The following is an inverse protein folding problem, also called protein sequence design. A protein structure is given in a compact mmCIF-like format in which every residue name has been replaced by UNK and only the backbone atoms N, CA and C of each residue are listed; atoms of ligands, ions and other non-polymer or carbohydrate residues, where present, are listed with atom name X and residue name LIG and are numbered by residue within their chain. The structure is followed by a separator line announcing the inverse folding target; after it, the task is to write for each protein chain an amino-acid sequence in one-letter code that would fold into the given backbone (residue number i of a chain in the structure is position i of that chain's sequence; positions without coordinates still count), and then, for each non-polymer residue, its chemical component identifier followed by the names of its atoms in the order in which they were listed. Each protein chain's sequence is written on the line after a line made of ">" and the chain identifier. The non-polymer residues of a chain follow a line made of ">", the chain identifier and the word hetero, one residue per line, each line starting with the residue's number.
data_IF_759493653607
#
_entry.id   IF_759493653607
#
_cell.length_a   1.000
_cell.length_b   1.000
_cell.length_c   1.000
_cell.angle_alpha   90.00
_cell.angle_beta   90.00
_cell.angle_gamma   90.00
#
_symmetry.space_group_name_H-M   'P 1'
#
loop_
_entity.id
_entity.type
_entity.pdbx_description
1 polymer ?
#
# COMPACT_ATOMS: atom_id res chain seq x y z
N UNK A 1 63.37 29.85 -38.05
CA UNK A 1 62.75 31.33 -38.26
C UNK A 1 61.52 31.23 -38.86
N UNK A 2 60.77 32.17 -38.31
CA UNK A 2 59.61 32.49 -39.37
C UNK A 2 58.72 31.63 -39.91
N UNK A 3 57.37 31.79 -39.61
CA UNK A 3 56.36 32.75 -39.35
C UNK A 3 54.88 31.93 -39.15
N UNK A 4 53.92 32.15 -38.24
CA UNK A 4 52.60 32.47 -38.08
C UNK A 4 51.77 32.88 -39.50
N UNK A 5 50.45 31.63 -40.11
CA UNK A 5 49.36 32.83 -40.51
C UNK A 5 48.05 32.02 -40.22
N UNK A 6 47.41 32.01 -39.60
CA UNK A 6 45.97 31.65 -39.50
C UNK A 6 45.14 32.01 -40.47
N UNK A 7 44.36 31.24 -41.07
CA UNK A 7 43.44 32.02 -41.85
C UNK A 7 41.63 30.96 -41.67
N UNK A 8 40.73 31.69 -41.48
CA UNK A 8 39.51 31.16 -40.84
C UNK A 8 38.67 30.63 -42.29
N UNK A 9 38.12 29.76 -42.47
CA UNK A 9 36.72 29.54 -43.31
C UNK A 9 35.44 29.83 -42.16
N UNK A 10 35.08 30.74 -43.00
CA UNK A 10 33.48 30.89 -42.36
C UNK A 10 32.20 30.22 -43.10
N UNK A 11 31.59 29.21 -42.11
CA UNK A 11 30.70 28.12 -42.90
C UNK A 11 29.37 29.12 -42.57
N UNK A 12 28.71 29.46 -43.43
CA UNK A 12 27.12 30.31 -43.60
C UNK A 12 26.16 28.95 -43.39
N UNK A 13 25.36 29.37 -42.05
CA UNK A 13 23.90 28.48 -41.70
C UNK A 13 23.47 29.07 -42.31
N UNK A 14 22.36 28.33 -43.39
CA UNK A 14 21.18 29.10 -43.86
C UNK A 14 20.14 28.48 -42.57
N UNK A 15 18.80 29.65 -42.61
CA UNK A 15 18.42 29.55 -41.19
C UNK A 15 16.68 29.16 -41.98
N UNK A 16 16.40 27.95 -42.18
CA UNK A 16 15.18 27.62 -42.73
C UNK A 16 14.34 27.83 -41.59
N UNK A 17 13.05 29.06 -41.94
CA UNK A 17 12.04 28.95 -41.23
C UNK A 17 10.92 28.16 -41.64
N UNK A 18 10.78 26.95 -40.30
CA UNK A 18 9.72 26.30 -40.43
C UNK A 18 8.48 27.10 -40.06
N UNK A 19 7.19 27.20 -40.81
CA UNK A 19 6.14 27.98 -40.19
C UNK A 19 5.51 26.85 -39.34
N UNK A 20 5.35 26.71 -38.62
CA UNK A 20 4.35 25.43 -37.85
C UNK A 20 3.57 26.19 -37.71
N UNK A 21 2.25 25.63 -38.38
CA UNK A 21 1.02 25.94 -38.17
C UNK A 21 0.69 25.32 -37.07
N UNK A 22 0.17 26.24 -36.08
CA UNK A 22 -0.57 26.11 -34.64
C UNK A 22 -2.01 25.50 -35.19
N UNK A 23 -2.04 24.53 -34.88
CA UNK A 23 -3.60 23.90 -34.52
C UNK A 23 -3.72 24.19 -33.42
N UNK A 24 -4.69 24.17 -32.67
CA UNK A 24 -5.43 24.22 -31.82
C UNK A 24 -5.75 22.73 -31.34
N UNK A 25 -4.59 21.97 -30.75
CA UNK A 25 -5.14 20.83 -30.11
C UNK A 25 -6.20 21.02 -29.30
N UNK A 26 -7.19 20.46 -29.63
CA UNK A 26 -8.27 21.18 -28.59
C UNK A 26 -8.06 19.92 -27.24
N UNK A 27 -7.56 19.93 -26.40
CA UNK A 27 -7.37 18.99 -25.28
C UNK A 27 -8.79 18.62 -24.78
N UNK A 28 -8.92 17.19 -25.41
CA UNK A 28 -9.40 16.11 -25.12
C UNK A 28 -9.63 15.94 -23.65
N UNK A 29 -9.78 16.47 -22.72
CA UNK A 29 -9.13 16.35 -21.46
C UNK A 29 -9.57 14.88 -20.90
N UNK A 30 -8.75 13.56 -21.46
CA UNK A 30 -8.46 12.63 -20.87
C UNK A 30 -7.62 12.41 -20.03
N UNK A 31 -8.47 12.71 -18.72
CA UNK A 31 -7.17 12.28 -17.34
C UNK A 31 -7.37 11.24 -17.50
N UNK A 32 -5.62 10.91 -17.46
CA UNK A 32 -5.24 9.47 -16.68
C UNK A 32 -6.24 8.71 -15.94
N UNK A 33 -6.09 7.35 -16.16
CA UNK A 33 -6.97 7.01 -14.78
C UNK A 33 -6.44 6.78 -13.87
N UNK A 34 -6.92 7.05 -12.85
CA UNK A 34 -6.36 7.63 -11.39
C UNK A 34 -5.93 6.59 -10.81
N UNK A 35 -4.87 6.23 -9.89
CA UNK A 35 -4.21 5.38 -9.31
C UNK A 35 -5.62 4.38 -8.09
N UNK A 36 -6.03 3.14 -8.76
CA UNK A 36 -6.64 2.82 -7.53
C UNK A 36 -6.25 3.32 -5.95
N UNK A 37 -5.52 3.32 -5.29
CA UNK A 37 -4.54 3.36 -3.91
C UNK A 37 -3.69 4.52 -4.20
N UNK A 38 -4.37 5.67 -3.35
CA UNK A 38 -3.63 6.71 -3.31
C UNK A 38 -3.66 6.95 -1.39
N UNK A 39 -2.92 7.74 -1.55
CA UNK A 39 -2.57 8.45 0.04
C UNK A 39 -3.08 9.21 0.54
N UNK A 40 -3.83 8.60 1.25
CA UNK A 40 -4.80 9.03 2.22
C UNK A 40 -4.71 10.91 2.47
N UNK A 41 -5.99 11.72 3.03
CA UNK A 41 -6.26 13.08 2.97
C UNK A 41 -6.50 12.42 4.49
N UNK A 42 -6.82 13.71 5.68
CA UNK A 42 -7.19 13.99 6.95
C UNK A 42 -8.49 14.71 6.83
N UNK A 43 -9.62 14.15 7.49
CA UNK A 43 -10.75 14.51 7.08
C UNK A 43 -11.04 16.08 7.41
N UNK A 44 -10.07 16.82 8.18
CA UNK A 44 -10.32 18.25 9.10
C UNK A 44 -9.41 19.19 7.85
N UNK A 45 -7.33 18.96 8.22
CA UNK A 45 -7.31 19.68 6.74
C UNK A 45 -6.85 20.00 5.80
N UNK A 46 -7.20 18.37 4.80
CA UNK A 46 -7.40 18.02 3.76
C UNK A 46 -5.04 17.56 3.56
N UNK A 47 -4.68 17.58 4.78
CA UNK A 47 -2.95 17.15 4.94
C UNK A 47 -2.81 15.50 4.55
N UNK A 48 -1.88 15.88 3.61
CA UNK A 48 -2.02 14.10 3.35
C UNK A 48 -1.05 13.21 4.57
N UNK A 49 -1.80 12.21 4.82
CA UNK A 49 -1.82 10.93 5.69
C UNK A 49 -0.37 9.62 4.76
N UNK A 50 0.86 9.82 4.87
CA UNK A 50 1.32 8.96 4.33
C UNK A 50 1.36 7.42 4.76
N UNK A 51 0.99 6.97 6.10
CA UNK A 51 0.67 5.69 6.54
C UNK A 51 -0.45 4.81 5.92
N UNK A 52 -1.47 5.93 5.54
CA UNK A 52 -2.97 5.37 5.22
C UNK A 52 -2.94 5.39 3.27
N UNK A 53 -3.66 4.62 3.02
CA UNK A 53 -4.09 4.51 1.96
C UNK A 53 -5.66 4.16 1.54
N UNK A 54 -6.18 5.21 0.79
CA UNK A 54 -7.65 4.91 0.52
C UNK A 54 -7.83 4.69 -0.86
N UNK A 55 -8.38 3.63 -0.90
CA UNK A 55 -8.88 2.69 -1.73
C UNK A 55 -10.52 3.15 -1.92
N UNK A 56 -10.00 4.15 -4.21
CA UNK A 56 -10.95 4.51 -4.54
C UNK A 56 -12.36 3.21 -5.27
N UNK A 57 -11.79 2.37 -4.92
CA UNK A 57 -12.54 1.36 -5.52
C UNK A 57 -13.31 0.85 -4.89
N UNK A 58 -13.45 0.33 -3.40
CA UNK A 58 -14.38 0.61 -2.37
C UNK A 58 -14.69 1.26 -1.01
N UNK A 59 -13.38 2.74 -1.06
CA UNK A 59 -14.36 3.65 -0.47
C UNK A 59 -13.45 3.39 0.88
N UNK A 60 -12.54 2.30 1.41
CA UNK A 60 -11.87 2.15 2.55
C UNK A 60 -10.67 2.93 2.32
N UNK A 61 -10.18 3.03 3.48
CA UNK A 61 -9.22 2.98 4.56
C UNK A 61 -8.12 2.26 4.60
N UNK A 62 -6.89 1.90 4.39
CA UNK A 62 -5.98 0.89 4.62
C UNK A 62 -4.74 1.38 5.23
N UNK A 63 -4.02 0.99 6.01
CA UNK A 63 -2.69 0.71 6.58
C UNK A 63 -2.06 0.20 6.32
N UNK A 64 -1.16 1.03 5.36
CA UNK A 64 0.12 1.20 4.72
C UNK A 64 1.14 -0.10 4.95
N UNK A 65 1.84 0.48 6.41
CA UNK A 65 2.25 -0.73 7.51
C UNK A 65 1.59 -1.86 7.70
N UNK A 66 2.72 -3.00 8.12
CA UNK A 66 2.02 -4.03 8.67
C UNK A 66 1.97 -3.87 9.76
N UNK A 67 0.60 -4.33 10.59
CA UNK A 67 0.69 -4.24 11.82
C UNK A 67 2.13 -4.89 12.64
N UNK A 68 2.77 -4.23 13.76
CA UNK A 68 2.32 -3.08 14.78
C UNK A 68 2.88 -2.04 14.26
N UNK A 69 3.53 -1.98 12.96
CA UNK A 69 4.01 -0.99 12.11
C UNK A 69 3.37 -0.06 12.27
N UNK A 70 3.88 1.35 12.19
CA UNK A 70 3.30 3.07 11.54
C UNK A 70 4.59 3.62 10.75
N UNK A 71 4.02 4.55 9.92
CA UNK A 71 4.79 5.01 8.98
C UNK A 71 5.62 6.09 10.20
N UNK A 72 7.00 5.59 9.58
CA UNK A 72 7.90 6.73 10.05
C UNK A 72 8.00 7.82 8.92
N UNK A 73 7.67 9.37 8.96
CA UNK A 73 7.71 10.44 7.93
C UNK A 73 9.39 10.66 7.56
N UNK A 74 9.78 10.31 8.77
CA UNK A 74 11.42 10.61 8.76
C UNK A 74 12.34 9.42 7.51
N UNK A 75 11.98 8.63 7.52
CA UNK A 75 12.36 7.57 6.82
C UNK A 75 11.86 6.99 5.75
N UNK A 76 10.50 7.72 5.21
CA UNK A 76 9.62 7.20 4.26
C UNK A 76 9.49 5.72 4.35
N UNK A 77 9.19 5.15 5.44
CA UNK A 77 9.35 3.92 5.21
C UNK A 77 8.27 3.35 6.84
N UNK A 78 7.85 2.17 6.76
CA UNK A 78 7.26 1.56 7.67
C UNK A 78 8.22 0.98 9.13
N UNK A 79 8.47 1.48 10.21
CA UNK A 79 9.21 1.05 11.48
C UNK A 79 7.95 1.08 12.62
N UNK A 80 8.89 0.20 13.25
CA UNK A 80 7.52 -0.46 14.75
C UNK A 80 8.38 1.05 15.84
N UNK A 81 6.95 1.91 16.02
CA UNK A 81 7.27 2.39 16.99
C UNK A 81 6.16 2.61 18.22
N UNK A 82 6.35 2.82 19.63
CA UNK A 82 5.75 2.59 21.13
C UNK A 82 4.73 1.92 20.62
N UNK A 83 4.62 1.04 21.04
CA UNK A 83 3.71 -0.30 20.86
C UNK A 83 2.34 0.16 22.55
N UNK A 84 1.26 0.47 22.27
CA UNK A 84 0.33 0.75 22.75
C UNK A 84 0.19 -0.94 24.20
N UNK A 85 0.12 -0.86 25.46
CA UNK A 85 -0.32 -1.71 26.54
C UNK A 85 -1.11 -2.88 26.02
N UNK A 86 -0.76 -4.21 26.06
CA UNK A 86 -1.01 -5.63 25.80
C UNK A 86 -1.16 -5.40 23.73
N UNK A 87 -0.30 -4.69 23.40
CA UNK A 87 -0.24 -4.76 21.27
C UNK A 87 1.16 -5.69 21.50
N UNK A 88 1.15 -7.24 21.11
CA UNK A 88 2.86 -7.98 20.88
C UNK A 88 3.44 -6.89 19.77
N UNK A 89 5.41 -6.99 20.42
CA UNK A 89 6.12 -6.44 19.51
C UNK A 89 5.95 -7.57 18.20
N UNK A 90 5.45 -8.18 17.92
CA UNK A 90 5.91 -9.58 17.21
C UNK A 90 4.79 -9.26 15.63
N UNK A 91 4.68 -8.90 14.84
CA UNK A 91 4.28 -8.95 13.53
C UNK A 91 3.09 -10.08 13.32
N UNK A 92 3.62 -11.14 13.20
CA UNK A 92 2.79 -12.51 13.23
C UNK A 92 1.92 -12.79 14.44
N UNK A 93 0.82 -12.74 14.51
CA UNK A 93 0.28 -13.60 15.63
C UNK A 93 -1.21 -14.44 15.45
N UNK A 94 -1.34 -14.98 16.48
CA UNK A 94 -2.35 -15.90 16.18
C UNK A 94 -3.93 -15.26 15.77
N UNK A 95 -5.16 -15.87 15.24
CA UNK A 95 -6.19 -15.60 14.92
C UNK A 95 -6.76 -15.14 16.35
N UNK A 96 -7.37 -15.83 16.96
CA UNK A 96 -7.87 -15.24 18.70
C UNK A 96 -7.27 -13.81 18.80
N UNK A 97 -6.16 -13.93 19.07
CA UNK A 97 -5.18 -12.89 19.74
C UNK A 97 -5.73 -11.78 18.91
N UNK A 98 -5.99 -11.67 17.30
CA UNK A 98 -5.62 -10.39 16.73
C UNK A 98 -7.13 -10.22 17.00
N UNK A 99 -8.51 -10.95 17.11
CA UNK A 99 -9.43 -10.45 16.91
C UNK A 99 -10.09 -10.25 18.54
N UNK A 100 -9.68 -10.81 19.23
CA UNK A 100 -10.32 -10.57 20.86
C UNK A 100 -10.12 -9.11 21.45
N UNK A 101 -11.44 -8.86 21.91
CA UNK A 101 -11.20 -7.38 23.22
C UNK A 101 -11.08 -6.04 22.52
N UNK A 102 -11.73 -5.50 21.24
CA UNK A 102 -11.72 -4.81 20.46
C UNK A 102 -10.56 -5.20 19.39
N UNK A 103 -9.35 -5.87 19.66
CA UNK A 103 -8.66 -6.58 18.30
C UNK A 103 -7.87 -5.39 18.12
N UNK A 104 -6.29 -6.07 17.77
CA UNK A 104 -4.97 -5.33 17.57
C UNK A 104 -4.98 -4.04 16.86
N UNK A 105 -5.99 -4.21 15.64
CA UNK A 105 -5.78 -3.26 14.90
C UNK A 105 -6.80 -1.56 15.56
N UNK A 106 -7.73 -2.15 16.69
CA UNK A 106 -7.92 -0.96 17.53
C UNK A 106 -7.11 -0.19 18.26
N UNK A 107 -6.87 -1.47 18.56
CA UNK A 107 -5.45 -0.80 19.75
C UNK A 107 -4.15 -0.24 19.01
N UNK A 108 -4.11 -0.04 18.28
CA UNK A 108 -2.71 0.05 17.54
C UNK A 108 -3.12 1.52 17.05
N UNK A 109 -3.96 1.54 16.25
CA UNK A 109 -4.84 2.46 15.69
C UNK A 109 -5.45 3.48 15.64
N UNK A 110 -6.05 3.13 16.87
CA UNK A 110 -7.55 3.59 17.01
C UNK A 110 -8.92 3.03 16.80
N UNK A 111 -10.00 3.76 17.10
CA UNK A 111 -11.28 2.67 17.26
C UNK A 111 -11.81 2.79 16.03
N UNK A 112 -11.94 3.50 15.16
CA UNK A 112 -11.88 3.57 13.08
C UNK A 112 -11.66 2.26 12.94
N UNK A 113 -10.25 1.62 12.97
CA UNK A 113 -9.67 0.46 12.59
C UNK A 113 -10.02 -1.01 12.92
N UNK A 114 -10.12 -1.81 12.14
CA UNK A 114 -10.40 -3.09 12.56
C UNK A 114 -9.65 -3.84 11.65
N UNK A 115 -9.69 -5.07 11.98
CA UNK A 115 -9.01 -6.56 11.27
C UNK A 115 -10.10 -6.47 9.56
N UNK A 116 -10.15 -6.72 8.63
CA UNK A 116 -10.78 -6.80 7.00
C UNK A 116 -11.38 -8.01 7.38
N UNK A 117 -12.39 -8.25 6.53
CA UNK A 117 -13.04 -9.22 6.31
C UNK A 117 -12.61 -10.08 5.14
N UNK A 118 -12.96 -10.88 4.96
CA UNK A 118 -12.65 -11.94 4.12
C UNK A 118 -12.55 -11.31 2.44
N UNK A 119 -13.95 -10.33 2.11
CA UNK A 119 -13.86 -10.23 1.07
C UNK A 119 -13.22 -8.82 0.86
N UNK A 120 -13.28 -7.89 1.50
CA UNK A 120 -12.45 -6.70 1.76
C UNK A 120 -10.94 -7.06 1.38
N UNK A 121 -10.22 -7.77 2.34
CA UNK A 121 -8.50 -8.34 2.10
C UNK A 121 -8.69 -9.12 1.01
N UNK A 122 -9.49 -10.05 0.24
CA UNK A 122 -9.45 -10.25 -0.79
C UNK A 122 -9.33 -9.23 -1.93
N UNK A 123 -9.70 -8.01 -2.05
CA UNK A 123 -10.24 -7.20 -3.05
C UNK A 123 -9.10 -6.47 -2.94
N UNK A 124 -7.98 -6.34 -2.65
CA UNK A 124 -5.89 -6.13 -2.46
C UNK A 124 -5.93 -6.92 -3.48
N UNK A 125 -6.33 -8.19 -3.77
CA UNK A 125 -5.61 -9.09 -4.97
C UNK A 125 -5.53 -8.45 -5.93
N UNK A 126 -4.27 -8.62 -6.40
CA UNK A 126 -3.96 -8.17 -8.14
C UNK A 126 -3.77 -9.34 -8.82
N UNK A 127 -4.04 -9.48 -9.82
CA UNK A 127 -4.50 -11.16 -10.52
C UNK A 127 -3.39 -10.35 -11.49
N UNK A 128 -3.27 -9.48 -11.69
CA UNK A 128 -1.78 -9.28 -13.23
C UNK A 128 -0.67 -9.67 -12.54
N UNK A 129 -0.38 -9.67 -11.09
CA UNK A 129 1.32 -9.78 -9.77
C UNK A 129 1.29 -11.18 -9.65
N UNK A 130 1.70 -11.24 -8.92
CA UNK A 130 2.63 -12.64 -8.06
C UNK A 130 4.10 -11.95 -7.80
N UNK A 131 3.98 -12.56 -6.28
CA UNK A 131 5.62 -12.27 -5.29
C UNK A 131 5.60 -10.78 -5.25
N UNK A 132 4.36 -9.92 -4.85
CA UNK A 132 3.52 -10.29 -4.08
C UNK A 132 1.97 -9.76 -5.16
N UNK A 133 1.24 -10.50 -5.07
CA UNK A 133 -0.18 -10.51 -5.86
C UNK A 133 -0.88 -9.26 -5.14
N UNK A 134 -0.21 -8.11 -5.07
CA UNK A 134 -1.02 -6.81 -4.27
C UNK A 134 -0.29 -5.12 -4.65
N UNK A 135 -0.92 -4.56 -4.59
CA UNK A 135 -0.46 -3.28 -5.25
C UNK A 135 0.77 -2.10 -4.83
N UNK A 136 1.43 -1.99 -5.15
CA UNK A 136 3.22 -2.09 -4.07
C UNK A 136 2.94 -0.60 -4.11
N UNK A 137 2.07 0.02 -3.70
CA UNK A 137 1.62 0.60 -2.98
C UNK A 137 1.63 0.27 -1.11
N UNK A 138 1.41 -0.62 -1.28
CA UNK A 138 1.12 -1.13 -0.03
C UNK A 138 2.42 -2.14 0.32
N UNK A 139 3.89 -1.71 -0.27
CA UNK A 139 5.25 -2.10 0.22
C UNK A 139 5.58 -1.33 1.40
N UNK A 140 6.00 -1.75 2.25
CA UNK A 140 6.29 -1.15 3.85
C UNK A 140 7.58 -0.05 3.25
N UNK A 141 8.46 -0.61 1.98
CA UNK A 141 9.65 0.55 1.88
C UNK A 141 11.01 -0.21 2.28
N UNK A 142 11.80 -0.31 2.07
CA UNK A 142 13.05 -0.65 1.90
C UNK A 142 13.89 -1.09 2.77
N UNK A 143 13.53 -0.90 4.13
CA UNK A 143 13.56 -1.10 5.63
C UNK A 143 13.50 -2.85 5.87
N UNK A 144 13.47 -3.46 4.56
CA UNK A 144 12.99 -4.86 4.43
C UNK A 144 13.67 -5.66 3.36
N UNK A 145 15.02 -5.51 2.53
CA UNK A 145 15.83 -6.26 1.66
C UNK A 145 14.68 -6.44 0.57
N UNK A 146 13.60 -6.09 0.14
CA UNK A 146 12.59 -6.64 -0.91
C UNK A 146 11.05 -6.24 -0.60
N UNK A 147 10.26 -7.19 -1.71
CA UNK A 147 9.00 -6.60 -1.52
C UNK A 147 9.07 -7.14 0.31
N UNK A 148 9.04 -6.47 1.21
CA UNK A 148 8.33 -6.75 3.00
C UNK A 148 7.52 -7.52 3.12
N UNK A 149 6.36 -7.52 2.34
CA UNK A 149 5.47 -8.12 2.18
C UNK A 149 4.95 -9.51 2.65
N UNK A 150 4.82 -9.76 3.97
CA UNK A 150 4.56 -11.18 4.28
C UNK A 150 3.33 -12.10 3.59
N UNK A 151 3.43 -13.54 3.04
CA UNK A 151 2.50 -14.03 2.68
C UNK A 151 0.83 -14.04 2.91
N UNK A 152 0.99 -14.88 4.39
CA UNK A 152 -0.36 -14.90 4.82
C UNK A 152 -0.84 -13.68 5.59
N UNK A 153 -2.03 -13.58 5.40
CA UNK A 153 -2.81 -12.35 6.25
C UNK A 153 -4.12 -12.75 7.03
N UNK A 154 -4.10 -12.36 8.18
CA UNK A 154 -5.29 -12.73 8.67
C UNK A 154 -6.66 -12.04 7.98
N UNK A 155 -7.71 -12.68 8.07
CA UNK A 155 -9.40 -11.70 7.23
C UNK A 155 -9.91 -12.11 9.17
N UNK A 156 -11.06 -11.15 9.66
CA UNK A 156 -11.53 -11.05 10.83
C UNK A 156 -13.11 -12.31 10.89
N UNK A 157 -13.06 -13.24 9.61
CA UNK A 157 -14.34 -14.12 9.24
C UNK A 157 -13.48 -16.08 9.98
N UNK A 158 -14.41 -16.07 11.06
CA UNK A 158 -13.85 -17.69 10.89
C UNK A 158 -14.59 -18.69 10.30
N UNK A 159 -14.38 -19.32 10.08
CA UNK A 159 -14.94 -20.68 9.59
C UNK A 159 -15.89 -21.21 9.75
N UNK A 160 -17.10 -21.23 9.48
CA UNK A 160 -18.53 -22.09 10.35
C UNK A 160 -19.26 -23.08 9.74
N UNK A 161 -18.68 -23.16 8.54
CA UNK A 161 -19.87 -24.24 7.74
C UNK A 161 -19.27 -25.63 7.96
N UNK A 162 -18.37 -26.07 8.53
CA UNK A 162 -17.13 -27.34 8.43
C UNK A 162 -17.69 -28.07 9.78
N UNK A 163 -18.81 -28.01 10.79
CA UNK A 163 -18.98 -28.04 12.18
C UNK A 163 -16.95 -28.20 12.70
N UNK A 164 -16.46 -27.38 12.27
CA UNK A 164 -14.54 -27.29 12.68
C UNK A 164 -14.59 -25.92 13.48
N UNK A 165 -14.61 -25.58 14.66
CA UNK A 165 -14.10 -24.83 15.52
C UNK A 165 -12.73 -24.74 15.31
N UNK A 166 -12.19 -23.71 14.92
CA UNK A 166 -10.42 -23.23 15.27
C UNK A 166 -10.27 -23.01 14.38
N UNK A 167 -10.63 -22.71 12.67
CA UNK A 167 -10.34 -22.36 11.94
C UNK A 167 -10.70 -20.97 11.42
N UNK A 168 -9.88 -20.08 11.07
CA UNK A 168 -10.21 -18.83 9.95
C UNK A 168 -9.85 -18.86 8.88
N UNK A 169 -10.43 -17.74 8.09
CA UNK A 169 -9.93 -17.41 6.48
C UNK A 169 -8.62 -16.37 6.78
N UNK A 170 -7.74 -17.04 5.59
CA UNK A 170 -6.27 -16.08 5.41
C UNK A 170 -6.84 -15.62 3.61
N UNK A 171 -5.76 -14.94 3.44
CA UNK A 171 -5.54 -14.28 1.98
C UNK A 171 -4.00 -14.10 2.23
N UNK A 172 -3.77 -14.77 0.83
CA UNK A 172 -1.96 -15.12 0.26
C UNK A 172 -1.87 -14.59 -0.75
N UNK A 173 -0.95 -13.45 -0.17
CA UNK A 173 -0.05 -12.15 -1.26
C UNK A 173 0.80 -12.87 -1.86
N UNK A 174 1.29 -14.34 -1.55
CA UNK A 174 2.27 -14.61 -2.60
C UNK A 174 2.16 -15.31 -3.89
N UNK A 175 1.06 -15.59 -4.01
CA UNK A 175 0.25 -15.98 -5.09
C UNK A 175 -1.23 -15.65 -5.48
N UNK A 176 -1.86 -15.23 -4.70
CA UNK A 176 -2.78 -14.30 -4.38
C UNK A 176 -4.45 -15.53 -4.63
N UNK A 177 -3.96 -15.97 -3.85
CA UNK A 177 -5.02 -17.23 -3.21
C UNK A 177 -5.59 -17.00 -1.77
N UNK A 178 -6.74 -17.47 -1.53
CA UNK A 178 -7.37 -17.29 -0.08
C UNK A 178 -7.61 -19.41 0.54
N UNK A 179 -7.04 -19.04 1.62
CA UNK A 179 -7.09 -20.11 2.38
C UNK A 179 -8.02 -20.10 3.58
N UNK A 180 -8.05 -21.40 4.02
CA UNK A 180 -8.44 -21.55 5.29
C UNK A 180 -7.34 -22.31 6.66
N UNK A 181 -6.83 -21.70 7.34
CA UNK A 181 -6.39 -22.29 8.09
C UNK A 181 -5.94 -22.11 9.99
N UNK A 182 -5.55 -23.33 10.81
CA UNK A 182 -5.97 -23.59 12.25
C UNK A 182 -5.99 -21.98 12.85
N UNK A 183 -6.67 -21.65 13.44
CA UNK A 183 -6.97 -20.21 14.43
C UNK A 183 -5.68 -20.01 15.73
N UNK A 184 -5.00 -21.16 15.84
CA UNK A 184 -4.64 -21.30 17.14
C UNK A 184 -3.34 -21.82 17.21
N UNK A 185 -2.76 -21.93 15.77
CA UNK A 185 -1.41 -23.18 15.22
C UNK A 185 -0.79 -21.83 14.42
N UNK A 186 -1.03 -21.21 14.33
CA UNK A 186 -0.13 -20.25 12.92
C UNK A 186 -0.23 -18.83 12.91
N UNK A 187 0.62 -18.37 13.39
CA UNK A 187 0.91 -16.76 13.63
C UNK A 187 0.69 -16.21 11.84
N UNK A 188 0.13 -15.42 11.82
CA UNK A 188 0.36 -14.54 10.51
C UNK A 188 -0.25 -13.34 10.45
N UNK A 189 0.03 -12.11 9.84
CA UNK A 189 -0.37 -11.26 9.96
C UNK A 189 -1.22 -10.25 9.44
N UNK A 190 -1.59 -8.86 10.29
CA UNK A 190 -2.83 -8.38 9.76
C UNK A 190 -2.28 -6.96 9.03
N UNK A 191 -3.38 -6.53 8.13
CA UNK A 191 -3.16 -5.20 7.56
C UNK A 191 -4.73 -4.77 8.12
N UNK A 192 -4.58 -3.29 8.48
CA UNK A 192 -6.10 -2.99 9.39
C UNK A 192 -6.74 -1.81 8.50
N UNK A 193 -7.75 -2.13 8.74
CA UNK A 193 -9.18 -1.24 7.39
C UNK A 193 -10.05 -0.06 8.32
N UNK A 194 -9.93 0.45 7.76
CA UNK A 194 -11.28 1.90 8.24
C UNK A 194 -11.70 1.62 7.26
N UNK A 195 -13.21 2.28 7.62
CA UNK A 195 -14.73 2.71 6.74
C UNK A 195 -14.71 4.31 7.01
N UNK A 196 -13.74 5.01 7.65
CA UNK A 196 -13.79 6.21 8.37
C UNK A 196 -12.62 7.07 7.70
N UNK A 197 -12.62 7.99 6.86
CA UNK A 197 -11.24 8.93 6.67
C UNK A 197 -10.32 9.54 7.92
N UNK A 198 -9.07 9.25 7.87
CA UNK A 198 -8.36 9.59 9.02
C UNK A 198 -8.73 11.10 9.55
N UNK A 199 -8.56 11.07 10.83
CA UNK A 199 -8.95 12.97 11.40
C UNK A 199 -7.86 13.89 10.56
#
# INVERSE_FOLDING_TARGET
>A
MMGFAWQALKSSVRLGLLFCLYLPFADLGLAAPTARFSVATSSGSGASVPGVLKDSATGLYWQKCIFPQTWNPSSSACATQNLPSGVPSTSAVDWGSATFGNGYCTKMYGSAWRLPTLLELRSLLDRSRVNPAIDSSFDPGSASGGSGIPDFFWTSNPVQWLNQTGYAWTVNFYYGYVYFTSSTSNPYYLRCVSSTQPP
#
